data_IF_361480683105
#
_entry.id   IF_361480683105
#
_cell.length_a   1.000
_cell.length_b   1.000
_cell.length_c   1.000
_cell.angle_alpha   90.00
_cell.angle_beta   90.00
_cell.angle_gamma   90.00
#
_symmetry.space_group_name_H-M   'P 1'
#
loop_
_entity.id
_entity.type
_entity.pdbx_description
1 polymer ?
#
# COMPACT_ATOMS: atom_id res chain seq x y z
N UNK A 1 -3.06 16.09 -28.25
CA UNK A 1 -1.28 15.77 -29.06
C UNK A 1 -1.65 15.63 -30.54
N UNK A 2 -2.50 13.95 -30.25
CA UNK A 2 -2.72 12.91 -31.37
C UNK A 2 -2.96 14.28 -32.98
N UNK A 3 -4.05 14.77 -32.36
CA UNK A 3 -4.57 15.86 -33.37
C UNK A 3 -3.54 16.95 -34.27
N UNK A 4 -2.94 17.55 -33.48
CA UNK A 4 -1.39 18.65 -33.55
C UNK A 4 -0.12 17.68 -33.95
N UNK A 5 -0.14 16.56 -33.86
CA UNK A 5 1.26 15.88 -34.11
C UNK A 5 1.34 15.02 -35.37
N UNK A 6 -0.25 14.67 -35.74
CA UNK A 6 -0.88 13.99 -37.13
C UNK A 6 -0.59 12.68 -36.92
N UNK A 7 0.18 11.83 -35.32
CA UNK A 7 0.15 10.95 -35.32
C UNK A 7 -0.88 9.99 -35.67
N UNK A 8 -0.70 8.96 -36.19
CA UNK A 8 -1.13 7.93 -36.55
C UNK A 8 -1.95 7.14 -35.43
N UNK A 9 -2.79 7.10 -35.20
CA UNK A 9 -3.78 6.63 -33.64
C UNK A 9 -3.20 5.15 -33.74
N UNK A 10 -3.15 4.52 -35.19
CA UNK A 10 -2.94 2.90 -35.24
C UNK A 10 -1.55 2.40 -34.75
N UNK A 11 -0.51 3.31 -34.67
CA UNK A 11 0.52 3.42 -34.41
C UNK A 11 0.97 3.52 -32.62
N UNK A 12 -0.13 3.82 -31.98
CA UNK A 12 -0.20 4.23 -30.59
C UNK A 12 -0.40 2.23 -29.92
N UNK A 13 -1.16 1.70 -30.11
CA UNK A 13 -1.83 0.38 -29.91
C UNK A 13 -0.59 -0.30 -30.22
N UNK A 14 0.43 -0.11 -30.92
CA UNK A 14 1.77 -0.98 -31.37
C UNK A 14 2.72 -0.94 -30.38
N UNK A 15 2.68 0.07 -30.03
CA UNK A 15 4.04 0.77 -28.89
C UNK A 15 3.73 0.36 -27.80
N UNK A 16 5.22 -0.35 -27.20
CA UNK A 16 5.66 -0.73 -26.19
C UNK A 16 5.34 -0.37 -24.72
N UNK A 17 5.31 0.77 -25.17
CA UNK A 17 5.01 1.54 -23.79
C UNK A 17 3.53 1.59 -23.37
N UNK A 18 2.53 1.48 -24.41
CA UNK A 18 1.37 1.45 -24.53
C UNK A 18 0.97 -0.13 -23.75
N UNK A 19 1.31 -0.95 -24.91
CA UNK A 19 1.19 -2.34 -24.27
C UNK A 19 1.60 -2.27 -23.00
N UNK A 20 2.34 -2.05 -22.14
CA UNK A 20 3.37 -1.98 -20.86
C UNK A 20 2.38 -1.22 -20.02
N UNK A 21 1.92 -0.16 -20.71
CA UNK A 21 0.79 0.46 -19.56
C UNK A 21 -0.56 0.01 -19.42
N UNK A 22 -1.21 -0.64 -20.76
CA UNK A 22 -2.47 -1.58 -20.88
C UNK A 22 -2.27 -2.72 -20.25
N UNK A 23 -1.10 -3.40 -19.97
CA UNK A 23 -0.80 -4.88 -18.99
C UNK A 23 -1.03 -4.10 -17.77
N UNK A 24 -0.49 -3.11 -17.11
CA UNK A 24 -0.19 -2.68 -15.92
C UNK A 24 -1.45 -2.04 -15.21
N UNK A 25 -2.70 -1.84 -16.45
CA UNK A 25 -3.71 -1.30 -16.25
C UNK A 25 -4.64 -2.71 -16.01
N UNK A 26 -4.83 -3.44 -16.42
CA UNK A 26 -5.57 -4.87 -16.92
C UNK A 26 -5.47 -5.08 -15.53
N UNK A 27 -4.03 -5.89 -15.24
CA UNK A 27 -3.55 -6.16 -14.00
C UNK A 27 -4.00 -5.92 -12.80
N UNK A 28 -4.01 -4.46 -12.32
CA UNK A 28 -4.20 -3.47 -11.41
C UNK A 28 -5.62 -3.37 -11.06
N UNK A 29 -6.12 -3.81 -12.03
CA UNK A 29 -7.95 -3.64 -12.04
C UNK A 29 -8.14 -4.43 -11.77
N UNK A 30 -7.69 -5.91 -11.95
CA UNK A 30 -8.03 -7.15 -11.70
C UNK A 30 -7.51 -7.49 -10.37
N UNK A 31 -6.57 -7.28 -9.85
CA UNK A 31 -5.94 -7.58 -8.43
C UNK A 31 -6.76 -6.92 -7.73
N UNK A 32 -6.47 -5.46 -7.65
CA UNK A 32 -7.51 -4.83 -6.85
C UNK A 32 -8.94 -4.61 -6.36
N UNK A 33 -9.49 -5.92 -7.41
CA UNK A 33 -10.98 -5.61 -7.61
C UNK A 33 -11.31 -6.71 -6.73
N UNK A 34 -10.47 -8.07 -6.68
CA UNK A 34 -10.40 -9.03 -6.27
C UNK A 34 -10.11 -8.57 -4.96
N UNK A 35 -8.87 -8.22 -4.61
CA UNK A 35 -8.52 -7.98 -3.01
C UNK A 35 -9.82 -7.17 -2.30
N UNK A 36 -10.10 -6.24 -3.32
CA UNK A 36 -11.21 -5.06 -2.29
C UNK A 36 -12.45 -5.97 -2.13
N UNK A 37 -13.16 -6.90 -3.18
CA UNK A 37 -13.92 -7.60 -2.59
C UNK A 37 -13.84 -8.38 -1.84
N UNK A 38 -12.81 -8.80 -1.84
CA UNK A 38 -12.38 -10.05 -0.64
C UNK A 38 -12.29 -9.79 0.87
N UNK A 39 -12.13 -8.61 1.13
CA UNK A 39 -11.66 -7.67 2.50
C UNK A 39 -12.79 -7.26 2.55
N UNK A 40 -13.79 -6.64 1.74
CA UNK A 40 -15.08 -5.77 2.02
C UNK A 40 -16.08 -7.20 3.17
N UNK A 41 -15.72 -8.37 2.52
CA UNK A 41 -16.43 -9.05 2.78
C UNK A 41 -16.05 -10.11 4.43
N UNK A 42 -14.57 -9.90 4.41
CA UNK A 42 -13.84 -10.68 5.95
C UNK A 42 -13.50 -9.46 6.58
N UNK A 43 -13.81 -7.76 6.21
CA UNK A 43 -13.34 -7.20 7.37
C UNK A 43 -14.35 -7.04 8.68
N UNK A 44 -15.81 -7.26 8.40
CA UNK A 44 -16.28 -7.77 9.94
C UNK A 44 -14.97 -8.63 11.08
N UNK A 45 -14.81 -9.92 10.30
CA UNK A 45 -14.33 -10.87 11.33
C UNK A 45 -12.74 -10.73 11.30
N UNK A 46 -12.21 -9.84 10.32
CA UNK A 46 -10.86 -9.80 10.67
C UNK A 46 -10.60 -8.59 11.70
N UNK A 47 -11.85 -7.45 11.42
CA UNK A 47 -11.78 -6.54 12.99
C UNK A 47 -11.88 -7.29 14.42
N UNK A 48 -12.84 -8.49 14.75
CA UNK A 48 -13.03 -9.14 15.52
C UNK A 48 -11.94 -9.73 16.11
N UNK A 49 -11.36 -10.72 15.38
CA UNK A 49 -10.20 -11.36 15.13
C UNK A 49 -8.85 -10.40 15.61
N UNK A 50 -8.74 -9.53 15.36
CA UNK A 50 -7.32 -8.37 15.43
C UNK A 50 -7.65 -7.22 16.90
N UNK A 51 -8.60 -7.26 16.98
CA UNK A 51 -9.15 -6.08 17.84
C UNK A 51 -8.75 -5.99 19.63
N UNK A 52 -8.52 -7.42 19.51
CA UNK A 52 -7.75 -7.62 21.43
C UNK A 52 -6.80 -7.83 21.11
N UNK A 53 -5.86 -8.44 20.51
CA UNK A 53 -4.26 -7.88 20.13
C UNK A 53 -4.29 -7.05 19.91
N UNK A 54 -4.89 -6.16 19.36
CA UNK A 54 -4.40 -4.53 19.50
C UNK A 54 -3.97 -3.90 20.85
N UNK A 55 -5.95 -4.09 21.61
CA UNK A 55 -5.63 -3.92 22.67
C UNK A 55 -4.82 -4.02 23.43
N UNK A 56 -4.30 -5.58 23.92
CA UNK A 56 -3.19 -6.03 24.37
C UNK A 56 -1.65 -5.34 24.30
N UNK A 57 -1.68 -5.25 22.99
CA UNK A 57 -0.50 -4.70 22.38
C UNK A 57 -0.48 -3.64 21.56
N UNK A 58 -0.38 -2.57 21.49
CA UNK A 58 -0.60 -1.34 20.88
C UNK A 58 0.21 -0.95 19.77
N UNK A 59 1.39 -1.42 19.47
CA UNK A 59 2.33 -1.27 18.91
C UNK A 59 1.89 -2.18 17.87
N UNK A 60 0.80 -3.56 18.44
CA UNK A 60 0.38 -4.44 16.67
C UNK A 60 -0.31 -3.42 15.58
N UNK A 61 -1.12 -2.67 16.11
CA UNK A 61 -1.49 -1.74 15.40
C UNK A 61 -0.81 -1.38 14.03
N UNK A 62 0.50 -1.17 14.33
CA UNK A 62 1.17 -0.74 12.62
C UNK A 62 1.64 -2.16 12.51
N UNK A 63 1.59 -3.17 12.54
CA UNK A 63 1.68 -4.81 12.33
C UNK A 63 0.01 -4.68 11.02
N UNK A 64 -0.60 -4.60 11.67
CA UNK A 64 -2.13 -4.48 11.03
C UNK A 64 -2.53 -3.74 9.98
N UNK A 65 -1.80 -2.92 10.59
CA UNK A 65 -1.67 -1.75 9.07
C UNK A 65 -1.76 -1.88 8.04
N UNK A 66 0.11 -2.36 8.17
CA UNK A 66 1.28 -2.59 7.22
C UNK A 66 0.41 -3.72 6.57
N UNK A 67 -0.13 -4.86 7.00
CA UNK A 67 -0.76 -6.06 6.73
C UNK A 67 -1.98 -5.75 5.68
N UNK A 68 -3.05 -5.20 6.21
CA UNK A 68 -3.85 -4.68 5.47
C UNK A 68 -3.97 -3.61 4.21
N UNK A 69 -3.02 -2.46 4.27
CA UNK A 69 -2.77 -1.56 3.33
C UNK A 69 -2.63 -2.47 2.24
N UNK A 70 -1.54 -3.97 2.62
CA UNK A 70 -1.35 -4.34 1.36
C UNK A 70 -2.17 -5.05 0.74
N UNK A 71 -2.89 -5.63 1.70
CA UNK A 71 -4.10 -6.24 0.98
C UNK A 71 -5.35 -5.77 0.16
N UNK A 72 -5.69 -4.33 0.78
CA UNK A 72 -6.37 -3.31 -0.15
C UNK A 72 -5.38 -2.92 -1.03
N UNK A 73 -4.60 -2.77 -0.96
CA UNK A 73 -3.56 -1.69 -1.77
C UNK A 73 -3.74 -0.43 -1.73
N UNK A 74 -4.36 0.43 -0.51
CA UNK A 74 -5.13 1.61 -0.66
C UNK A 74 -5.05 2.08 1.25
N UNK A 75 -4.06 3.21 1.10
CA UNK A 75 -3.74 3.69 2.40
C UNK A 75 -4.73 4.32 2.98
N UNK A 76 -5.79 4.71 2.26
CA UNK A 76 -6.79 5.45 2.42
C UNK A 76 -8.10 5.00 3.23
N UNK A 77 -8.15 3.65 2.60
CA UNK A 77 -9.28 2.38 2.37
C UNK A 77 -8.74 1.89 3.70
N UNK A 78 -7.29 1.46 4.14
CA UNK A 78 -6.51 0.86 5.19
C UNK A 78 -7.14 2.30 6.49
N UNK A 79 -6.96 3.16 6.60
CA UNK A 79 -6.90 4.17 6.94
C UNK A 79 -8.43 4.73 7.67
N UNK A 80 -9.73 4.84 6.92
CA UNK A 80 -10.62 4.35 6.91
C UNK A 80 -11.21 3.35 7.81
N UNK A 81 -11.00 2.51 7.27
CA UNK A 81 -12.01 1.36 7.87
C UNK A 81 -11.34 0.46 9.74
N UNK A 82 -9.71 0.83 9.82
CA UNK A 82 -9.07 0.64 11.17
C UNK A 82 -8.91 1.76 12.14
N UNK A 83 -8.62 3.13 11.23
CA UNK A 83 -9.11 4.03 12.62
C UNK A 83 -10.20 3.84 13.22
N UNK A 84 -11.15 4.23 13.18
CA UNK A 84 -12.72 3.81 13.91
C UNK A 84 -12.25 2.75 14.80
N UNK A 85 -11.88 1.46 14.07
CA UNK A 85 -11.79 0.22 14.83
C UNK A 85 -11.25 0.94 16.11
N UNK A 86 -9.79 0.77 16.07
CA UNK A 86 -8.47 1.19 16.94
C UNK A 86 -9.35 2.22 18.24
N UNK A 87 -9.74 3.60 18.11
CA UNK A 87 -10.64 4.22 19.05
C UNK A 87 -11.54 3.22 19.23
N UNK A 88 -12.51 2.65 18.72
CA UNK A 88 -13.79 1.77 19.56
C UNK A 88 -13.26 1.15 20.43
N UNK A 89 -11.99 0.57 20.35
CA UNK A 89 -11.41 -0.43 21.09
C UNK A 89 -10.33 0.08 22.09
N UNK A 90 -10.32 1.33 22.33
CA UNK A 90 -9.62 2.42 23.20
C UNK A 90 -8.03 2.56 23.20
N UNK A 91 -7.64 2.33 21.95
CA UNK A 91 -6.38 2.30 21.21
C UNK A 91 -6.17 4.44 21.22
N UNK A 92 -4.94 4.54 22.14
CA UNK A 92 -4.97 6.09 22.22
C UNK A 92 -4.99 6.38 20.97
N UNK A 93 -5.23 7.79 20.73
CA UNK A 93 -5.07 8.70 19.75
C UNK A 93 -4.14 8.60 18.79
N UNK A 94 -3.39 9.39 20.16
CA UNK A 94 -1.58 9.30 19.73
C UNK A 94 -0.94 8.18 19.40
N UNK A 95 -1.00 7.02 19.88
CA UNK A 95 -0.66 5.66 19.19
C UNK A 95 -1.22 5.72 17.88
N UNK A 96 -2.47 5.40 17.65
CA UNK A 96 -3.12 5.31 16.17
C UNK A 96 -2.20 6.77 14.95
N UNK A 97 -1.65 7.83 15.38
CA UNK A 97 -1.39 8.71 14.69
C UNK A 97 0.35 8.75 14.11
N UNK A 98 0.93 8.06 15.50
CA UNK A 98 2.34 7.69 15.48
C UNK A 98 2.67 6.62 14.40
N UNK A 99 1.25 5.75 14.46
CA UNK A 99 1.83 4.34 13.67
C UNK A 99 0.69 4.51 12.21
N UNK A 100 0.36 5.67 11.68
CA UNK A 100 -0.68 5.95 10.61
C UNK A 100 0.28 5.51 9.37
N UNK A 101 1.75 5.93 9.34
CA UNK A 101 2.66 5.86 8.33
C UNK A 101 2.51 4.29 7.92
N UNK A 102 2.22 3.34 8.64
CA UNK A 102 2.52 1.56 8.83
C UNK A 102 1.42 1.53 7.43
N UNK A 103 0.21 2.05 7.31
CA UNK A 103 -0.73 1.97 5.84
C UNK A 103 -0.37 1.88 5.25
N UNK A 104 1.00 2.32 4.39
CA UNK A 104 2.09 2.31 3.16
C UNK A 104 2.68 1.06 3.10
N UNK A 105 2.18 -0.32 3.33
CA UNK A 105 2.64 -1.73 3.14
C UNK A 105 2.33 -2.18 1.73
N UNK A 106 1.69 -1.75 1.05
CA UNK A 106 1.45 -2.08 -0.25
C UNK A 106 2.96 -2.42 -1.33
N UNK A 107 3.96 -1.92 -0.95
CA UNK A 107 5.49 -2.03 -1.53
C UNK A 107 5.63 -3.41 -1.72
N UNK A 108 4.97 -3.95 -0.30
CA UNK A 108 5.37 -5.71 -0.19
C UNK A 108 5.20 -6.56 -0.99
N UNK A 109 4.52 -6.32 -1.90
CA UNK A 109 4.39 -7.21 -2.95
C UNK A 109 3.88 -6.06 -4.01
N UNK A 110 4.55 -6.12 -5.29
CA UNK A 110 4.40 -5.38 -6.58
C UNK A 110 3.20 -5.14 -7.32
N UNK A 111 2.10 -5.00 -6.26
CA UNK A 111 0.86 -4.86 -7.25
C UNK A 111 0.26 -4.03 -6.93
N UNK A 112 0.68 -2.86 -7.10
CA UNK A 112 0.21 -1.34 -6.48
C UNK A 112 0.43 -0.60 -7.40
N UNK A 113 -0.16 0.16 -8.36
CA UNK A 113 -0.34 1.16 -10.03
C UNK A 113 1.10 1.40 -9.94
N UNK A 114 2.17 2.71 -9.26
CA UNK A 114 2.95 2.81 -9.45
C UNK A 114 4.49 2.03 -9.38
N UNK A 115 3.90 0.52 -8.83
CA UNK A 115 5.31 -0.08 -8.73
C UNK A 115 5.19 -0.55 -9.85
N UNK A 116 4.19 -1.59 -10.46
CA UNK A 116 3.85 -1.74 -11.92
C UNK A 116 4.75 -0.99 -12.98
N UNK A 117 4.46 0.21 -12.93
CA UNK A 117 4.24 1.11 -13.96
C UNK A 117 5.83 1.36 -13.67
N UNK A 118 6.46 1.62 -12.55
CA UNK A 118 7.73 2.06 -12.45
C UNK A 118 8.64 0.98 -13.40
N UNK A 119 8.48 -0.23 -12.91
CA UNK A 119 8.86 -1.71 -13.48
C UNK A 119 8.63 -1.95 -14.70
N UNK A 120 7.57 -1.67 -15.99
CA UNK A 120 7.22 -1.26 -16.99
C UNK A 120 7.60 -0.48 -17.64
N UNK A 121 8.11 0.78 -16.87
CA UNK A 121 8.60 1.96 -18.14
C UNK A 121 9.92 2.40 -17.74
N UNK A 122 10.70 1.69 -16.78
CA UNK A 122 11.90 1.41 -16.75
C UNK A 122 12.93 0.91 -18.04
N UNK A 123 13.65 2.08 -18.65
CA UNK A 123 14.65 1.63 -19.53
C UNK A 123 15.56 1.32 -19.35
N UNK A 124 16.19 1.90 -18.04
CA UNK A 124 17.76 1.23 -17.64
C UNK A 124 17.67 0.14 -16.99
N UNK A 125 16.46 -0.95 -16.72
CA UNK A 125 16.93 -1.90 -16.48
C UNK A 125 17.38 -2.42 -15.11
N UNK A 126 17.21 -1.60 -14.38
CA UNK A 126 17.32 -1.06 -12.99
C UNK A 126 16.23 -1.45 -11.57
N UNK A 127 14.99 -1.39 -12.27
CA UNK A 127 13.98 -1.69 -11.73
C UNK A 127 13.27 -3.32 -11.62
N UNK A 128 13.54 -4.14 -11.22
CA UNK A 128 12.98 -5.23 -11.30
C UNK A 128 12.01 -6.16 -10.32
N UNK A 129 11.55 -7.08 -10.40
CA UNK A 129 10.75 -7.93 -9.68
C UNK A 129 12.09 -9.44 -10.06
N UNK A 130 12.77 -9.67 -8.27
CA UNK A 130 13.50 -11.14 -8.43
C UNK A 130 12.58 -12.16 -8.84
N UNK A 131 13.40 -13.38 -8.89
CA UNK A 131 12.92 -14.67 -8.46
C UNK A 131 11.67 -14.63 -7.90
N UNK A 132 11.59 -14.08 -6.81
CA UNK A 132 10.57 -14.21 -5.97
C UNK A 132 9.65 -12.80 -5.38
N UNK A 133 8.52 -13.06 -5.85
CA UNK A 133 7.43 -11.82 -6.08
C UNK A 133 8.23 -10.47 -4.57
N UNK A 134 8.80 -11.20 -3.50
CA UNK A 134 9.38 -10.36 -2.69
C UNK A 134 10.59 -10.22 -2.37
N UNK A 135 11.30 -10.32 -3.93
CA UNK A 135 12.92 -9.50 -3.86
C UNK A 135 12.65 -9.01 -5.11
N UNK A 136 12.54 -8.01 -4.99
CA UNK A 136 11.74 -6.59 -5.74
C UNK A 136 12.97 -5.60 -5.13
N UNK A 137 13.02 -4.41 -6.10
CA UNK A 137 13.51 -3.26 -6.10
C UNK A 137 13.42 -2.06 -4.66
N UNK A 138 11.69 -2.19 -4.17
CA UNK A 138 11.03 -1.19 -3.89
C UNK A 138 10.89 -2.03 -2.51
N UNK A 139 11.50 -3.45 -1.93
CA UNK A 139 10.87 -3.58 -0.75
C UNK A 139 11.63 -3.22 0.26
N UNK A 140 13.28 -3.03 0.11
CA UNK A 140 13.69 -2.69 1.43
C UNK A 140 13.61 -1.06 1.14
N UNK A 141 13.75 0.06 0.66
CA UNK A 141 13.14 1.14 0.07
C UNK A 141 12.17 1.58 1.28
N UNK A 142 11.02 0.49 0.93
CA UNK A 142 9.78 0.78 1.36
C UNK A 142 9.58 0.62 3.07
N UNK A 143 10.50 -0.75 3.23
CA UNK A 143 10.54 -1.12 4.90
C UNK A 143 11.24 -0.24 5.71
N UNK A 144 12.27 0.38 5.25
CA UNK A 144 13.49 1.40 5.89
C UNK A 144 12.25 2.67 5.86
N UNK A 145 11.53 2.95 4.74
CA UNK A 145 10.75 4.19 4.90
C UNK A 145 9.85 4.35 6.30
N UNK A 146 8.91 3.10 6.01
CA UNK A 146 7.86 3.08 7.11
C UNK A 146 8.50 2.65 8.65
N UNK A 147 9.81 1.77 8.56
CA UNK A 147 9.76 1.45 9.95
C UNK A 147 10.41 3.06 10.59
N UNK A 148 11.35 3.96 9.65
CA UNK A 148 11.66 5.14 9.78
C UNK A 148 10.63 5.95 10.70
N UNK A 149 9.66 5.92 9.75
CA UNK A 149 8.57 6.79 10.09
C UNK A 149 7.32 6.44 10.93
N UNK A 150 7.36 5.07 11.46
CA UNK A 150 6.73 4.92 12.76
C UNK A 150 7.52 4.99 14.03
N UNK A 151 8.98 4.79 14.10
CA UNK A 151 9.76 5.21 14.78
C UNK A 151 9.35 7.22 15.46
N UNK A 152 9.69 8.09 14.27
CA UNK A 152 9.57 9.11 14.22
C UNK A 152 8.36 9.70 14.89
N UNK A 153 7.19 8.99 13.76
CA UNK A 153 6.11 9.40 14.77
C UNK A 153 5.72 8.86 16.00
N UNK A 154 6.39 8.07 16.61
CA UNK A 154 6.17 7.58 17.96
C UNK A 154 6.81 8.30 18.83
N UNK A 155 8.60 9.02 18.45
CA UNK A 155 9.32 10.21 19.12
C UNK A 155 8.59 11.07 19.30
N UNK A 156 8.13 11.87 18.00
CA UNK A 156 7.50 12.90 17.86
C UNK A 156 5.38 13.01 18.55
N UNK A 157 5.78 12.28 19.11
CA UNK A 157 4.35 11.97 19.55
C UNK A 157 4.16 12.01 21.11
N UNK A 158 5.49 11.31 21.43
CA UNK A 158 5.91 11.24 22.64
C UNK A 158 6.71 12.65 23.37
N UNK A 159 7.16 13.41 22.31
CA UNK A 159 7.94 14.50 22.69
C UNK A 159 7.25 15.42 22.64
N UNK A 160 5.82 15.56 22.34
CA UNK A 160 4.94 16.50 22.10
C UNK A 160 3.90 16.65 22.96
N UNK A 161 4.23 15.79 24.08
CA UNK A 161 3.49 15.28 25.30
C UNK A 161 1.84 14.34 24.56
N UNK A 162 1.85 14.21 23.91
CA UNK A 162 0.35 13.29 23.50
C UNK A 162 0.54 12.21 24.28
N UNK A 163 1.78 11.18 24.21
CA UNK A 163 1.90 10.32 25.14
C UNK A 163 2.51 10.45 26.22
#
# INVERSE_FOLDING_TARGET
>A
IVIFTKTDAGKISKNEIFRSGMIALVAVFGISWMAETMFTVHTPMMKAALGDVVKAHPWTYALMLLLISKFVNSQAAALVAFVPLALGIGVDPAVILAFASACYGYYILPTYPSDLAAIQFDRSGTTHIGKFVINHSFILPGLIGVITSCIFGYIFTSLFGYL
#
